data_IF_180068237085
#
_entry.id   IF_180068237085
#
_cell.length_a   1.000
_cell.length_b   1.000
_cell.length_c   1.000
_cell.angle_alpha   90.00
_cell.angle_beta   90.00
_cell.angle_gamma   90.00
#
_symmetry.space_group_name_H-M   'P 1'
#
loop_
_entity.id
_entity.type
_entity.pdbx_description
1 polymer ?
#
# COMPACT_ATOMS: atom_id res chain seq x y z
N UNK A 1 -54.87 6.82 19.87
CA UNK A 1 -56.11 7.17 19.68
C UNK A 1 -57.07 6.98 20.56
N UNK A 2 -58.28 7.47 20.43
CA UNK A 2 -59.12 7.76 21.67
C UNK A 2 -60.47 6.87 21.01
N UNK A 3 -60.93 6.31 21.57
CA UNK A 3 -62.13 5.46 20.73
C UNK A 3 -63.53 6.50 21.10
N UNK A 4 -64.17 6.35 19.61
CA UNK A 4 -65.49 7.08 19.21
C UNK A 4 -64.98 8.47 18.43
N UNK A 5 -63.42 8.51 18.39
CA UNK A 5 -62.85 9.83 17.50
C UNK A 5 -62.62 9.27 16.42
N UNK A 6 -62.98 10.98 15.44
CA UNK A 6 -62.97 10.96 14.02
C UNK A 6 -61.59 11.83 13.93
N UNK A 7 -60.50 11.26 12.74
CA UNK A 7 -59.43 12.40 12.92
C UNK A 7 -59.27 12.56 11.46
N UNK A 8 -58.57 13.80 11.31
CA UNK A 8 -58.44 14.59 10.29
C UNK A 8 -56.77 15.16 10.07
N UNK A 9 -56.16 14.49 9.24
CA UNK A 9 -54.85 15.29 8.49
C UNK A 9 -54.67 16.37 7.75
N UNK A 10 -53.24 16.56 7.91
CA UNK A 10 -52.99 17.65 7.15
C UNK A 10 -53.04 17.30 5.69
N UNK A 11 -52.88 16.46 5.08
CA UNK A 11 -53.40 16.00 3.79
C UNK A 11 -54.87 15.22 3.14
N UNK A 12 -55.76 15.35 4.52
CA UNK A 12 -56.90 15.20 4.21
C UNK A 12 -57.24 13.65 4.72
N UNK A 13 -56.18 13.05 5.15
CA UNK A 13 -56.72 11.72 5.38
C UNK A 13 -57.01 11.58 6.79
N UNK A 14 -57.90 10.12 7.35
CA UNK A 14 -59.05 10.14 8.10
C UNK A 14 -58.41 8.83 9.38
N UNK A 15 -57.27 7.94 9.04
CA UNK A 15 -57.32 7.02 9.22
C UNK A 15 -56.44 7.23 11.22
N UNK A 16 -56.57 6.47 11.76
CA UNK A 16 -56.22 7.00 13.27
C UNK A 16 -54.66 7.18 13.69
N UNK A 17 -53.78 6.73 12.61
CA UNK A 17 -52.49 6.73 12.60
C UNK A 17 -51.84 7.27 11.22
N UNK A 18 -51.27 7.99 11.04
CA UNK A 18 -50.38 8.45 9.96
C UNK A 18 -48.57 8.45 10.10
N UNK A 19 -47.95 7.74 8.95
CA UNK A 19 -46.58 7.81 8.78
C UNK A 19 -46.25 8.67 8.39
N UNK A 20 -45.17 9.12 8.90
CA UNK A 20 -44.37 10.57 8.11
C UNK A 20 -43.09 9.83 7.49
N UNK A 21 -43.22 10.41 6.70
CA UNK A 21 -41.82 9.90 4.92
C UNK A 21 -41.23 11.01 4.96
N UNK A 22 -41.02 12.10 5.75
CA UNK A 22 -40.37 12.94 5.27
C UNK A 22 -40.11 14.23 6.26
N UNK A 23 -39.25 15.20 6.25
CA UNK A 23 -39.25 16.46 6.61
C UNK A 23 -40.60 17.53 6.43
N UNK A 24 -41.41 17.65 7.40
CA UNK A 24 -42.08 18.84 7.52
C UNK A 24 -43.11 18.97 8.79
N UNK A 25 -43.98 20.18 8.29
CA UNK A 25 -45.24 20.37 9.17
C UNK A 25 -46.67 19.35 9.06
N UNK A 26 -46.88 19.20 10.07
CA UNK A 26 -47.58 18.27 10.23
C UNK A 26 -48.75 18.17 11.11
N UNK A 27 -50.03 18.06 11.16
CA UNK A 27 -50.86 18.51 11.65
C UNK A 27 -52.71 17.71 11.98
N UNK A 28 -53.09 17.48 13.07
CA UNK A 28 -54.08 16.14 13.03
C UNK A 28 -55.36 17.21 13.52
N UNK A 29 -56.52 17.14 13.14
CA UNK A 29 -57.37 17.55 14.18
C UNK A 29 -58.16 16.18 14.46
N UNK A 30 -58.74 16.61 15.86
CA UNK A 30 -59.53 14.70 16.27
C UNK A 30 -60.95 15.47 16.74
N UNK A 31 -62.15 14.92 16.26
CA UNK A 31 -63.27 15.27 16.69
C UNK A 31 -63.84 14.28 17.89
N UNK A 32 -63.71 14.66 19.23
CA UNK A 32 -64.61 13.59 19.70
C UNK A 32 -66.26 14.64 20.26
N UNK A 33 -67.34 13.76 19.54
CA UNK A 33 -69.09 14.46 20.07
C UNK A 33 -68.89 15.90 19.60
N UNK A 34 -68.34 16.36 18.31
CA UNK A 34 -68.32 17.90 18.40
C UNK A 34 -67.47 18.76 18.57
N UNK A 35 -66.48 17.87 19.76
CA UNK A 35 -65.16 18.78 20.32
C UNK A 35 -64.35 18.21 19.54
N UNK A 36 -63.81 19.46 18.81
CA UNK A 36 -62.35 19.65 18.38
C UNK A 36 -61.17 20.04 18.82
N UNK A 37 -59.84 19.22 18.31
CA UNK A 37 -58.58 19.80 19.50
C UNK A 37 -57.73 19.56 18.11
N UNK A 38 -56.48 20.13 17.99
CA UNK A 38 -55.61 20.09 16.87
C UNK A 38 -54.09 20.48 17.47
N UNK A 39 -53.27 19.14 17.23
CA UNK A 39 -52.22 19.46 17.44
C UNK A 39 -51.13 19.30 15.70
N UNK A 40 -49.98 19.54 16.18
CA UNK A 40 -48.76 20.17 14.79
C UNK A 40 -47.60 19.67 15.31
N UNK A 41 -46.82 18.95 14.70
CA UNK A 41 -45.73 18.43 15.18
C UNK A 41 -44.73 18.85 13.64
N UNK A 42 -43.57 19.36 13.87
CA UNK A 42 -42.43 19.42 12.80
C UNK A 42 -41.37 18.78 12.69
N UNK A 43 -41.20 17.91 12.12
CA UNK A 43 -39.81 16.98 11.80
C UNK A 43 -39.08 17.81 10.26
N UNK A 44 -37.61 17.82 10.98
CA UNK A 44 -36.63 18.14 10.38
C UNK A 44 -35.64 16.59 9.46
N UNK A 45 -35.69 16.43 8.62
CA UNK A 45 -35.15 15.64 7.49
C UNK A 45 -33.90 16.19 7.70
N UNK A 46 -33.34 15.38 7.88
CA UNK A 46 -31.43 15.23 7.44
C UNK A 46 -30.75 14.49 6.84
N UNK A 47 -30.41 14.26 5.40
CA UNK A 47 -29.86 13.16 4.38
C UNK A 47 -28.57 12.42 5.56
N UNK A 48 -28.06 11.67 5.37
CA UNK A 48 -27.30 11.29 5.63
C UNK A 48 -26.05 11.70 4.61
N UNK A 49 -25.02 12.03 5.82
CA UNK A 49 -23.41 12.49 4.84
C UNK A 49 -22.93 11.73 4.06
N UNK A 50 -22.51 12.35 2.91
CA UNK A 50 -21.87 11.29 2.18
C UNK A 50 -20.09 11.39 2.23
N UNK A 51 -19.55 10.47 2.42
CA UNK A 51 -18.13 10.03 2.81
C UNK A 51 -17.55 9.05 1.19
N UNK A 52 -16.38 9.29 0.33
CA UNK A 52 -16.36 8.78 -0.41
C UNK A 52 -14.50 8.64 -0.58
N UNK A 53 -13.61 7.73 0.48
CA UNK A 53 -12.51 7.34 0.20
C UNK A 53 -11.77 7.00 -1.26
N UNK A 54 -12.40 6.56 -1.96
CA UNK A 54 -11.97 5.78 -2.87
C UNK A 54 -12.09 4.45 -3.03
N UNK A 55 -11.67 3.84 -4.38
CA UNK A 55 -11.42 2.45 -4.70
C UNK A 55 -10.06 2.11 -3.41
N UNK A 56 -9.83 0.85 -3.33
CA UNK A 56 -8.37 0.17 -2.77
C UNK A 56 -7.70 0.33 -4.16
N UNK A 57 -6.05 0.99 -3.45
CA UNK A 57 -5.30 1.62 -4.32
C UNK A 57 -3.79 0.73 -3.92
N UNK A 58 -2.80 1.24 -4.79
CA UNK A 58 -1.31 1.02 -4.13
C UNK A 58 -0.76 2.11 -4.28
N UNK A 59 0.03 2.56 -3.68
CA UNK A 59 1.14 3.73 -3.79
C UNK A 59 2.59 3.04 -3.64
N UNK A 60 3.55 3.64 -4.30
CA UNK A 60 5.00 3.59 -3.60
C UNK A 60 5.17 3.80 -2.03
N UNK A 61 5.89 3.24 -1.54
CA UNK A 61 6.38 3.40 -0.29
C UNK A 61 7.16 5.11 0.25
N UNK A 62 7.61 5.97 -0.60
CA UNK A 62 8.16 7.11 -0.39
C UNK A 62 7.29 8.25 -0.92
N UNK A 63 5.90 7.88 -1.45
CA UNK A 63 4.44 8.62 -1.31
C UNK A 63 3.53 9.07 -0.14
N UNK A 64 3.13 9.85 -0.31
CA UNK A 64 1.56 9.68 0.50
C UNK A 64 0.56 9.86 -0.33
N UNK A 65 -0.43 9.36 0.54
CA UNK A 65 -2.07 9.58 0.05
C UNK A 65 -2.39 10.41 0.95
N UNK A 66 -3.35 11.47 0.55
CA UNK A 66 -3.94 12.59 1.46
C UNK A 66 -5.58 12.44 1.02
N UNK A 67 -6.17 11.96 2.18
CA UNK A 67 -7.71 11.81 2.47
C UNK A 67 -8.42 13.55 3.01
N UNK A 68 -9.79 13.65 2.31
CA UNK A 68 -9.82 14.55 2.54
C UNK A 68 -11.55 14.55 2.27
N UNK A 69 -12.25 14.73 4.01
CA UNK A 69 -13.76 14.06 3.77
C UNK A 69 -14.48 15.13 4.55
N UNK A 70 -13.59 16.69 4.19
CA UNK A 70 -13.82 17.92 4.76
C UNK A 70 -15.45 18.40 4.61
N UNK A 71 -16.37 18.24 5.39
CA UNK A 71 -17.68 18.89 5.23
C UNK A 71 -18.11 19.82 6.49
N UNK A 72 -18.62 20.92 5.91
CA UNK A 72 -19.05 21.81 6.56
C UNK A 72 -20.60 21.12 8.12
N UNK A 73 -19.52 21.55 9.51
CA UNK A 73 -20.83 21.06 10.53
C UNK A 73 -20.42 19.35 10.12
N UNK A 74 -19.59 18.78 10.21
CA UNK A 74 -18.94 17.62 10.12
C UNK A 74 -18.41 17.18 11.20
N UNK A 75 -18.41 16.26 11.66
CA UNK A 75 -17.41 15.52 12.92
C UNK A 75 -16.61 13.83 12.20
N UNK A 76 -15.64 13.91 12.88
CA UNK A 76 -15.09 12.77 11.84
C UNK A 76 -14.23 11.87 13.63
N UNK A 77 -14.37 10.12 13.01
CA UNK A 77 -13.54 9.45 13.40
C UNK A 77 -12.87 8.55 12.71
N UNK A 78 -11.31 8.40 12.41
CA UNK A 78 -10.79 7.43 11.67
C UNK A 78 -10.11 6.28 12.55
N UNK A 79 -9.74 5.13 11.99
CA UNK A 79 -9.34 4.35 12.81
C UNK A 79 -8.10 4.24 14.04
N UNK A 80 -7.84 5.21 14.33
CA UNK A 80 -6.77 5.48 15.21
C UNK A 80 -7.13 6.32 16.32
N UNK A 81 -8.77 6.75 15.68
CA UNK A 81 -9.13 7.62 16.65
C UNK A 81 -8.57 9.24 16.70
N UNK A 82 -8.17 9.40 15.08
CA UNK A 82 -8.12 10.80 14.91
C UNK A 82 -9.33 11.58 14.96
N UNK A 83 -9.28 12.65 14.87
CA UNK A 83 -10.66 13.63 14.43
C UNK A 83 -10.86 14.71 13.53
N UNK A 84 -9.38 14.95 12.45
CA UNK A 84 -9.60 15.57 11.45
C UNK A 84 -9.99 15.65 10.05
N UNK A 85 -10.79 16.65 9.59
CA UNK A 85 -11.39 16.44 8.45
C UNK A 85 -10.39 15.75 7.20
N UNK A 86 -9.52 15.85 7.41
CA UNK A 86 -8.06 15.28 6.13
C UNK A 86 -7.06 14.18 7.42
N UNK A 87 -6.40 13.52 6.35
CA UNK A 87 -5.63 12.49 6.94
C UNK A 87 -4.60 12.36 5.59
N UNK A 88 -3.13 12.21 6.37
CA UNK A 88 -2.11 11.88 5.51
C UNK A 88 -1.43 10.49 5.75
N UNK A 89 -1.16 9.75 4.97
CA UNK A 89 -0.88 8.14 5.38
C UNK A 89 0.37 8.02 4.00
N UNK A 90 1.18 7.18 4.86
CA UNK A 90 1.79 6.34 3.33
C UNK A 90 2.11 4.82 3.62
N UNK A 91 1.66 4.07 4.58
CA UNK A 91 1.81 2.87 5.34
C UNK A 91 0.77 2.58 4.47
N UNK A 92 0.88 0.69 4.42
CA UNK A 92 -0.13 -0.07 3.78
C UNK A 92 -1.18 -0.62 5.21
N UNK A 93 -2.61 -0.48 4.66
CA UNK A 93 -3.36 -0.63 5.78
C UNK A 93 -4.78 -0.46 5.62
N UNK A 94 -5.47 -0.72 6.21
CA UNK A 94 -7.39 -0.62 5.98
C UNK A 94 -7.40 0.79 6.68
N UNK A 95 -7.91 1.40 6.29
CA UNK A 95 -8.47 2.96 6.26
C UNK A 95 -10.15 3.23 6.51
N UNK A 96 -10.27 3.60 7.40
CA UNK A 96 -11.87 3.56 7.75
C UNK A 96 -11.88 5.56 8.65
N UNK A 97 -12.87 6.06 7.60
CA UNK A 97 -13.43 7.30 8.51
C UNK A 97 -15.30 6.98 9.05
N UNK A 98 -15.96 7.45 10.18
CA UNK A 98 -16.82 7.68 10.15
C UNK A 98 -17.19 9.34 10.18
N UNK A 99 -17.87 9.78 9.44
CA UNK A 99 -18.44 11.13 9.20
C UNK A 99 -20.04 11.26 9.81
N UNK A 100 -19.96 12.20 10.50
CA UNK A 100 -21.51 12.53 11.12
C UNK A 100 -21.38 14.09 10.95
N UNK A 101 -22.76 13.97 10.93
CA UNK A 101 -23.46 15.55 10.92
C UNK A 101 -24.74 15.31 11.02
N UNK A 102 -25.38 16.64 11.92
CA UNK A 102 -27.14 16.55 12.25
C UNK A 102 -26.93 15.09 13.35
N UNK A 103 -26.33 14.16 13.81
CA UNK A 103 -26.30 13.05 14.32
C UNK A 103 -27.17 11.93 13.71
N UNK A 104 -26.94 12.14 12.39
CA UNK A 104 -26.73 11.05 11.18
C UNK A 104 -25.44 10.66 10.94
N UNK A 105 -24.75 9.53 10.70
CA UNK A 105 -23.06 8.68 10.37
C UNK A 105 -23.44 8.34 9.15
N UNK A 106 -22.38 8.18 8.13
CA UNK A 106 -21.65 7.23 7.51
C UNK A 106 -20.59 6.99 7.34
N UNK A 107 -20.03 5.70 6.92
CA UNK A 107 -18.69 5.22 7.46
C UNK A 107 -18.51 5.06 5.88
N UNK A 108 -16.86 5.28 5.66
CA UNK A 108 -16.43 4.37 4.29
C UNK A 108 -14.74 3.82 4.52
N UNK A 109 -14.05 2.84 4.04
CA UNK A 109 -13.11 2.16 4.06
C UNK A 109 -12.45 2.11 2.94
N UNK A 110 -11.12 2.03 2.45
CA UNK A 110 -9.99 1.69 1.69
C UNK A 110 -9.14 1.22 2.35
N UNK A 111 -9.02 0.08 1.46
CA UNK A 111 -7.38 -0.89 1.64
C UNK A 111 -6.38 -0.33 1.08
N UNK A 112 -5.38 0.31 1.36
CA UNK A 112 -4.28 0.70 1.02
C UNK A 112 -2.91 -0.16 0.86
N UNK A 113 -2.21 -0.61 -0.11
CA UNK A 113 -1.23 -1.39 -0.59
C UNK A 113 -0.04 -0.72 -1.09
N UNK A 114 1.27 -0.70 -0.62
CA UNK A 114 2.40 -0.42 -0.38
C UNK A 114 3.81 -1.50 -1.58
N UNK A 115 4.22 -0.56 -2.41
CA UNK A 115 5.33 -1.32 -3.31
C UNK A 115 6.75 -0.30 -2.84
N UNK A 116 7.58 -1.38 -2.08
CA UNK A 116 8.93 -0.74 -1.96
C UNK A 116 9.32 -0.02 -2.90
N UNK A 117 10.30 0.83 -2.61
CA UNK A 117 11.50 1.15 -4.05
C UNK A 117 12.08 0.23 -4.24
N UNK A 118 12.93 0.03 -5.43
CA UNK A 118 13.70 -1.17 -5.70
C UNK A 118 15.59 -1.45 -4.66
N UNK A 119 15.82 -1.72 -4.63
CA UNK A 119 16.82 -2.43 -3.73
C UNK A 119 17.67 -3.54 -4.08
N UNK A 120 19.37 -2.60 -5.31
CA UNK A 120 20.00 -4.22 -5.06
C UNK A 120 21.03 -4.12 -4.45
N UNK A 121 22.25 -5.13 -4.22
CA UNK A 121 23.39 -5.18 -3.66
C UNK A 121 24.10 -6.29 -4.45
N UNK A 122 25.20 -5.83 -5.19
CA UNK A 122 26.19 -7.37 -5.99
C UNK A 122 26.95 -7.63 -4.93
N UNK A 123 27.37 -7.11 -3.82
CA UNK A 123 28.38 -7.38 -2.51
C UNK A 123 29.02 -6.50 -2.81
N UNK A 124 30.16 -7.25 -1.68
CA UNK A 124 31.34 -6.25 -1.83
C UNK A 124 32.40 -6.81 -3.39
N UNK A 125 33.67 -5.65 -3.46
CA UNK A 125 34.50 -5.73 -4.31
C UNK A 125 35.04 -7.01 -3.79
N UNK A 126 35.56 -7.89 -5.17
CA UNK A 126 36.38 -9.01 -4.68
C UNK A 126 36.90 -9.19 -6.36
N UNK A 127 38.07 -10.93 -5.68
CA UNK A 127 38.58 -10.67 -6.38
C UNK A 127 37.95 -12.55 -7.00
N UNK A 128 38.51 -12.41 -8.23
CA UNK A 128 37.74 -14.11 -9.10
C UNK A 128 39.59 -14.97 -9.28
N UNK A 129 39.11 -15.76 -9.28
CA UNK A 129 40.57 -16.96 -9.97
C UNK A 129 40.52 -16.61 -10.96
N UNK A 130 41.47 -16.36 -11.32
CA UNK A 130 41.70 -16.51 -13.28
C UNK A 130 41.20 -17.90 -14.11
N UNK A 131 40.35 -17.61 -14.75
CA UNK A 131 39.39 -18.71 -16.02
C UNK A 131 38.42 -19.06 -14.37
N UNK A 132 37.86 -18.83 -13.91
CA UNK A 132 36.75 -19.13 -12.83
C UNK A 132 35.66 -18.04 -13.92
N UNK A 133 34.19 -18.69 -13.47
CA UNK A 133 33.21 -17.99 -13.76
C UNK A 133 32.47 -17.81 -12.77
N UNK A 134 31.73 -16.68 -12.55
CA UNK A 134 30.89 -15.91 -11.62
C UNK A 134 29.62 -15.80 -11.65
N UNK A 135 28.77 -16.25 -11.31
CA UNK A 135 27.32 -15.38 -11.56
C UNK A 135 26.89 -14.27 -10.89
N UNK A 136 26.62 -12.64 -11.50
CA UNK A 136 25.84 -11.64 -10.59
C UNK A 136 24.60 -11.74 -10.59
N UNK A 137 24.00 -11.53 -9.18
CA UNK A 137 22.41 -12.17 -9.48
C UNK A 137 21.78 -9.89 -8.66
N UNK A 138 20.96 -10.03 -9.25
CA UNK A 138 20.48 -8.44 -9.07
C UNK A 138 18.75 -8.66 -8.70
N UNK A 139 18.39 -10.16 -8.10
CA UNK A 139 16.94 -10.80 -8.26
C UNK A 139 16.43 -9.29 -7.71
N UNK A 140 14.57 -9.35 -7.87
CA UNK A 140 13.93 -8.25 -6.84
C UNK A 140 13.12 -8.80 -7.67
N UNK A 141 11.53 -8.83 -6.68
CA UNK A 141 10.44 -8.44 -7.53
C UNK A 141 9.48 -7.53 -7.95
N UNK A 142 8.86 -8.21 -9.60
CA UNK A 142 8.90 -6.92 -10.77
C UNK A 142 9.63 -5.86 -11.08
N UNK A 143 11.20 -6.48 -10.95
CA UNK A 143 11.92 -5.52 -11.36
C UNK A 143 12.33 -5.82 -13.07
N UNK A 144 12.72 -4.74 -13.58
CA UNK A 144 13.33 -4.49 -15.02
C UNK A 144 15.12 -4.37 -14.74
N UNK A 145 16.03 -5.14 -15.56
CA UNK A 145 17.06 -5.05 -15.39
C UNK A 145 18.06 -4.01 -16.49
N UNK A 146 19.04 -3.53 -16.19
CA UNK A 146 20.23 -2.88 -17.21
C UNK A 146 21.38 -3.32 -16.74
N UNK A 147 22.43 -4.03 -17.14
CA UNK A 147 23.43 -4.07 -17.02
C UNK A 147 24.41 -2.94 -17.92
N UNK A 148 25.40 -2.92 -17.26
CA UNK A 148 26.33 -2.02 -18.02
C UNK A 148 26.92 -2.68 -19.79
N UNK A 149 26.87 -3.91 -19.75
CA UNK A 149 26.74 -4.71 -20.83
C UNK A 149 25.78 -4.63 -22.37
N UNK A 150 24.52 -4.17 -21.40
CA UNK A 150 23.38 -3.72 -22.00
C UNK A 150 22.50 -5.27 -22.04
N UNK A 151 22.89 -5.82 -20.88
CA UNK A 151 21.70 -7.58 -20.78
C UNK A 151 20.31 -6.88 -19.74
N UNK A 152 19.74 -7.43 -19.89
CA UNK A 152 18.38 -7.73 -18.84
C UNK A 152 17.89 -8.55 -18.33
N UNK A 153 18.47 -9.56 -18.40
CA UNK A 153 18.30 -10.75 -17.03
C UNK A 153 18.46 -10.17 -15.55
N UNK A 154 17.75 -11.01 -14.72
CA UNK A 154 17.73 -10.62 -13.45
C UNK A 154 19.42 -11.04 -12.86
N UNK A 155 20.13 -11.96 -13.99
CA UNK A 155 21.66 -12.26 -13.39
C UNK A 155 22.31 -12.04 -15.12
N UNK A 156 24.09 -12.20 -14.40
CA UNK A 156 24.95 -12.33 -15.61
C UNK A 156 26.26 -12.84 -15.21
N UNK A 157 26.74 -13.90 -16.15
CA UNK A 157 28.02 -14.75 -16.14
C UNK A 157 28.90 -13.99 -16.38
N UNK A 158 30.27 -13.31 -15.24
CA UNK A 158 31.39 -12.69 -15.68
C UNK A 158 32.83 -13.90 -15.56
N UNK A 159 33.26 -13.51 -16.30
CA UNK A 159 34.60 -14.44 -16.54
C UNK A 159 35.93 -13.71 -16.03
N UNK A 160 35.47 -12.26 -16.10
CA UNK A 160 37.04 -11.44 -15.75
C UNK A 160 37.23 -10.24 -15.37
N UNK A 161 38.32 -9.44 -14.85
CA UNK A 161 38.12 -8.14 -13.84
C UNK A 161 37.66 -6.77 -14.95
N UNK A 162 36.63 -6.42 -13.97
CA UNK A 162 36.16 -5.29 -14.37
C UNK A 162 35.25 -4.99 -13.44
N UNK A 163 34.58 -3.58 -13.64
CA UNK A 163 33.12 -2.89 -12.94
C UNK A 163 32.06 -3.46 -13.38
N UNK A 164 31.23 -4.29 -12.55
CA UNK A 164 30.11 -4.47 -12.95
C UNK A 164 28.94 -3.74 -12.39
N UNK A 165 28.20 -3.21 -13.44
CA UNK A 165 27.13 -2.11 -12.79
C UNK A 165 25.40 -2.76 -13.28
N UNK A 166 24.73 -2.77 -12.37
CA UNK A 166 23.21 -2.59 -12.62
C UNK A 166 22.50 -1.90 -12.26
N UNK A 167 21.68 -1.93 -13.37
CA UNK A 167 20.34 -0.88 -13.09
C UNK A 167 19.38 -1.80 -12.81
N UNK A 168 18.51 -1.58 -11.52
CA UNK A 168 17.32 -2.19 -11.45
C UNK A 168 16.09 -1.54 -11.47
N UNK A 169 14.66 -1.37 -11.76
CA UNK A 169 13.83 -0.68 -11.91
C UNK A 169 12.46 -1.32 -11.53
N UNK A 170 11.68 -0.35 -11.00
CA UNK A 170 10.49 -1.14 -10.19
C UNK A 170 9.69 0.09 -10.70
N UNK A 171 7.95 0.05 -10.67
CA UNK A 171 6.87 1.15 -11.01
C UNK A 171 7.33 2.33 -9.74
N UNK A 172 7.96 1.94 -8.50
CA UNK A 172 8.63 3.32 -8.04
C UNK A 172 10.02 3.83 -8.10
N UNK A 173 10.53 3.50 -8.72
CA UNK A 173 12.05 4.00 -8.79
C UNK A 173 12.88 3.26 -9.54
N UNK A 174 13.79 3.34 -9.62
CA UNK A 174 15.19 2.96 -9.65
C UNK A 174 16.25 2.49 -9.14
N UNK A 175 17.09 2.19 -8.53
CA UNK A 175 18.71 1.84 -7.76
C UNK A 175 19.19 0.99 -8.15
N UNK A 176 20.64 1.42 -8.26
CA UNK A 176 22.07 1.14 -9.12
C UNK A 176 22.79 0.48 -8.05
N UNK A 177 23.51 -0.52 -8.25
CA UNK A 177 24.77 -1.30 -7.82
C UNK A 177 25.85 -1.04 -8.56
N UNK A 178 26.87 -1.17 -8.14
CA UNK A 178 28.22 -1.24 -8.41
C UNK A 178 29.27 -2.65 -7.97
N UNK A 179 29.60 -3.40 -8.52
CA UNK A 179 30.93 -4.25 -8.01
C UNK A 179 32.23 -4.26 -8.59
N UNK A 180 33.28 -3.99 -8.20
CA UNK A 180 34.64 -4.04 -8.84
C UNK A 180 35.32 -5.33 -8.32
N UNK A 181 35.10 -6.00 -9.33
CA UNK A 181 36.06 -7.70 -9.73
C UNK A 181 37.61 -7.60 -9.98
N UNK A 182 38.14 -8.01 -9.13
CA UNK A 182 39.97 -7.83 -9.83
C UNK A 182 40.44 -9.69 -9.99
N UNK A 183 41.35 -10.03 -10.48
CA UNK A 183 41.89 -11.09 -10.93
C UNK A 183 42.68 -11.55 -9.54
N UNK A 184 42.26 -12.76 -9.31
CA UNK A 184 43.66 -13.23 -8.43
C UNK A 184 44.09 -14.77 -9.34
N UNK A 185 45.31 -14.92 -9.37
CA UNK A 185 46.14 -16.39 -9.72
C UNK A 185 45.53 -16.91 -8.54
N UNK A 186 44.83 -17.52 -8.06
CA UNK A 186 44.06 -18.61 -6.80
C UNK A 186 45.75 -19.88 -7.05
N UNK A 187 46.41 -19.77 -5.98
CA UNK A 187 47.44 -20.30 -5.69
C UNK A 187 47.17 -21.75 -6.06
N UNK A 188 47.46 -22.77 -7.63
CA UNK A 188 48.00 -23.39 -7.58
C UNK A 188 49.13 -23.88 -6.49
N UNK A 189 48.70 -25.01 -5.78
CA UNK A 189 50.22 -25.66 -4.89
C UNK A 189 50.95 -26.49 -5.75
N UNK A 190 51.79 -25.49 -6.50
CA UNK A 190 52.78 -26.24 -7.34
C UNK A 190 54.13 -26.58 -5.83
N UNK A 191 53.19 -28.38 -5.47
CA UNK A 191 54.51 -28.50 -4.94
C UNK A 191 56.38 -28.65 -5.74
N UNK A 192 56.91 -27.88 -5.25
CA UNK A 192 58.16 -28.11 -6.04
C UNK A 192 58.57 -28.92 -4.42
N UNK A 193 59.72 -30.29 -4.50
CA UNK A 193 59.87 -31.31 -3.75
C UNK A 193 60.95 -30.25 -3.31
N UNK A 194 61.55 -30.67 -2.01
CA UNK A 194 62.67 -29.55 -1.58
C UNK A 194 63.32 -30.67 -0.88
N UNK A 195 63.55 -31.90 -1.77
CA UNK A 195 64.45 -32.93 -1.91
C UNK A 195 64.26 -33.80 -3.01
N UNK A 196 66.02 -33.78 -3.85
CA UNK A 196 65.91 -34.73 -5.09
C UNK A 196 67.26 -35.48 -4.89
N UNK A 197 67.15 -36.55 -4.91
CA UNK A 197 68.37 -37.81 -4.69
C UNK A 197 68.63 -37.98 -6.15
N UNK A 198 69.95 -37.64 -6.15
CA UNK A 198 71.26 -38.36 -7.26
C UNK A 198 71.27 -39.67 -7.40
N UNK A 199 69.78 -40.31 -7.42
CA UNK A 199 70.32 -42.34 -7.37
C UNK A 199 70.12 -43.06 -8.86
N UNK A 200 69.81 -42.21 -9.90
CA UNK A 200 69.94 -42.53 -11.48
C UNK A 200 68.89 -43.55 -11.78
N UNK A 201 67.52 -43.37 -10.74
CA UNK A 201 66.67 -44.08 -11.24
C UNK A 201 64.97 -43.46 -12.12
N UNK A 202 66.01 -42.19 -12.56
CA UNK A 202 65.27 -41.31 -13.29
C UNK A 202 64.22 -40.31 -12.78
N UNK A 203 64.03 -40.49 -11.56
CA UNK A 203 63.03 -39.81 -10.86
C UNK A 203 63.44 -38.53 -9.34
N UNK A 204 63.12 -37.23 -9.99
CA UNK A 204 64.10 -36.40 -9.22
C UNK A 204 65.16 -36.48 -9.57
N UNK A 205 65.87 -36.33 -10.73
CA UNK A 205 66.73 -36.26 -10.61
C UNK A 205 67.96 -34.81 -11.17
N UNK A 206 66.52 -34.06 -11.96
CA UNK A 206 66.77 -32.62 -12.28
C UNK A 206 65.96 -31.39 -11.39
N UNK A 207 66.77 -30.67 -11.30
CA UNK A 207 65.53 -29.41 -11.27
C UNK A 207 65.20 -28.12 -12.47
N UNK A 208 63.91 -28.46 -12.78
CA UNK A 208 63.73 -27.93 -14.37
C UNK A 208 63.06 -26.19 -13.18
#
# INVERSE_FOLDING_TARGET
SYPGSTYQWHDGSTAATWTVTGGGTYWVTVDLDGCLDRDTVTFTYFPLPIVDLGADTTICEADDLLFDVTRPGGSYTWEDGSTSPTRSTNGAGMYWVIVEENSCYTTDSLDLGTIALPEVDLGPDRLLCAGSVEELVAEGPNYTYLWDDGSTGPSIFIDGPDVYSVTVTNVCGTDVDTVAIGLDYCDCPVYVPNTFTHDGDGINEDFL
#
